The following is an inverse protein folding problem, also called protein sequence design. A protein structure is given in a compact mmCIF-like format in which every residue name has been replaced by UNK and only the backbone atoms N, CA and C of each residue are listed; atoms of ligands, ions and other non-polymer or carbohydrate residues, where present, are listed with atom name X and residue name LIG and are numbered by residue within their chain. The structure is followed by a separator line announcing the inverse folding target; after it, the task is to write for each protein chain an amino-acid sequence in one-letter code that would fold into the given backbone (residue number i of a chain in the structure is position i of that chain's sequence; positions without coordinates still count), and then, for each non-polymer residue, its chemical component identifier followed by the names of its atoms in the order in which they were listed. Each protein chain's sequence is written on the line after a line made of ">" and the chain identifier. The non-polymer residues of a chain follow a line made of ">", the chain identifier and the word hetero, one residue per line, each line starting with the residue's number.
data_IF_523959739620
#
_entry.id   IF_523959739620
#
_cell.length_a   1.000
_cell.length_b   1.000
_cell.length_c   1.000
_cell.angle_alpha   90.00
_cell.angle_beta   90.00
_cell.angle_gamma   90.00
#
_symmetry.space_group_name_H-M   'P 1'
#
loop_
_entity.id
_entity.type
_entity.pdbx_description
1 polymer ?
#
# COMPACT_ATOMS: atom_id res chain seq x y z
N UNK A 1 -9.77 -42.51 -25.13
CA UNK A 1 -8.62 -41.93 -24.79
C UNK A 1 -8.64 -40.99 -25.29
N UNK A 2 -9.64 -39.32 -24.90
CA UNK A 2 -9.80 -39.03 -23.18
C UNK A 2 -9.02 -37.65 -23.18
N UNK A 3 -9.77 -36.96 -23.91
CA UNK A 3 -8.97 -34.80 -24.33
C UNK A 3 -9.39 -34.62 -22.98
N UNK A 4 -10.26 -35.07 -22.06
CA UNK A 4 -10.58 -34.56 -20.57
C UNK A 4 -9.52 -34.50 -19.30
N UNK A 5 -7.97 -35.15 -19.78
CA UNK A 5 -7.47 -34.91 -18.70
C UNK A 5 -6.58 -33.08 -19.15
N UNK A 6 -5.79 -33.08 -19.61
CA UNK A 6 -5.36 -31.99 -20.48
C UNK A 6 -6.09 -30.99 -20.01
N UNK A 7 -7.36 -30.37 -19.74
CA UNK A 7 -8.43 -29.41 -19.72
C UNK A 7 -7.22 -29.31 -17.92
N UNK A 8 -8.07 -30.51 -17.59
CA UNK A 8 -7.88 -30.31 -16.16
C UNK A 8 -6.63 -29.87 -15.10
N UNK A 9 -5.54 -30.27 -15.98
CA UNK A 9 -3.86 -29.47 -15.86
C UNK A 9 -3.78 -28.00 -16.16
N UNK A 10 -4.67 -27.58 -17.06
CA UNK A 10 -4.32 -25.84 -17.40
C UNK A 10 -5.49 -24.74 -16.61
N UNK A 11 -6.48 -25.52 -16.11
CA UNK A 11 -7.36 -24.88 -15.36
C UNK A 11 -6.56 -24.59 -13.85
N UNK A 12 -5.98 -25.74 -13.54
CA UNK A 12 -5.07 -26.01 -11.95
C UNK A 12 -3.54 -25.30 -12.23
N UNK A 13 -3.48 -25.36 -12.96
CA UNK A 13 -1.80 -24.19 -13.40
C UNK A 13 -2.37 -22.67 -12.96
N UNK A 14 -3.37 -22.30 -14.47
CA UNK A 14 -3.96 -20.92 -14.10
C UNK A 14 -4.39 -20.34 -12.76
N UNK A 15 -5.01 -21.18 -12.26
CA UNK A 15 -5.30 -20.93 -10.90
C UNK A 15 -4.24 -20.86 -9.85
N UNK A 16 -3.43 -21.79 -9.87
CA UNK A 16 -1.85 -21.59 -9.01
C UNK A 16 -1.40 -20.21 -9.35
N UNK A 17 -1.15 -19.91 -10.51
CA UNK A 17 -0.31 -18.73 -10.87
C UNK A 17 -0.93 -17.78 -10.53
N UNK A 18 -2.17 -17.38 -10.30
CA UNK A 18 -3.08 -16.37 -10.50
C UNK A 18 -3.20 -16.73 -8.53
N UNK A 19 -2.97 -17.37 -8.14
CA UNK A 19 -3.08 -17.43 -6.26
C UNK A 19 -2.34 -16.46 -5.75
N UNK A 20 -0.62 -17.41 -6.62
CA UNK A 20 0.47 -16.44 -6.12
C UNK A 20 0.61 -15.58 -6.71
N UNK A 21 0.38 -14.95 -7.82
CA UNK A 21 0.37 -13.67 -8.31
C UNK A 21 -0.13 -12.76 -7.07
N UNK A 22 -1.58 -13.11 -6.85
CA UNK A 22 -2.41 -12.42 -5.66
C UNK A 22 -1.78 -12.34 -4.54
N UNK A 23 -1.13 -13.02 -3.98
CA UNK A 23 -0.42 -13.47 -2.73
C UNK A 23 0.63 -12.66 -2.42
N UNK A 24 1.77 -12.82 -3.74
CA UNK A 24 2.86 -11.65 -4.05
C UNK A 24 2.59 -10.12 -3.90
N UNK A 25 1.00 -9.59 -4.43
CA UNK A 25 0.81 -8.61 -4.38
C UNK A 25 0.08 -7.81 -3.14
N UNK A 26 -0.30 -8.98 -2.30
CA UNK A 26 -0.56 -8.62 -1.21
C UNK A 26 0.52 -8.38 0.03
N UNK A 27 1.56 -9.48 -0.16
CA UNK A 27 2.84 -9.19 0.34
C UNK A 27 3.40 -8.15 0.54
N UNK A 28 3.33 -7.34 -0.86
CA UNK A 28 4.01 -6.19 -1.33
C UNK A 28 3.11 -5.20 -0.71
N UNK A 29 2.01 -4.99 -0.64
CA UNK A 29 0.78 -3.94 -0.44
C UNK A 29 1.40 -3.77 1.19
N UNK A 30 1.64 -4.94 2.32
CA UNK A 30 1.34 -5.05 3.59
C UNK A 30 2.74 -4.45 3.70
N UNK A 31 3.72 -4.65 3.01
CA UNK A 31 5.37 -4.57 3.55
C UNK A 31 5.13 -2.61 2.91
N UNK A 32 4.62 -2.28 1.84
CA UNK A 32 4.38 -0.68 2.06
C UNK A 32 3.65 -0.20 3.13
N UNK A 33 2.54 -0.37 3.08
CA UNK A 33 1.58 -0.31 4.39
C UNK A 33 2.68 0.34 5.59
N UNK A 34 3.66 -0.98 5.99
CA UNK A 34 4.17 -1.01 7.12
C UNK A 34 5.71 0.21 6.75
N UNK A 35 5.55 0.94 5.67
CA UNK A 35 6.73 1.50 5.79
C UNK A 35 6.03 2.83 5.76
N UNK A 36 4.66 3.09 5.29
CA UNK A 36 3.30 4.36 5.26
C UNK A 36 3.57 4.90 7.14
N UNK A 37 3.07 3.40 8.26
CA UNK A 37 3.53 3.61 9.54
C UNK A 37 4.58 3.96 10.29
N UNK A 38 5.64 3.37 9.75
CA UNK A 38 6.67 4.07 9.93
C UNK A 38 7.24 5.01 9.65
N UNK A 39 6.77 5.73 8.40
CA UNK A 39 7.38 7.18 8.17
C UNK A 39 6.30 7.77 9.01
N UNK A 40 5.01 7.43 9.31
CA UNK A 40 3.90 8.19 10.10
C UNK A 40 4.28 8.58 11.71
N UNK A 41 5.01 7.14 12.05
CA UNK A 41 5.25 7.02 13.23
C UNK A 41 6.72 7.78 13.69
N UNK A 42 7.40 7.76 12.97
CA UNK A 42 8.90 8.09 13.25
C UNK A 42 9.28 9.65 12.99
N UNK A 43 7.82 10.45 12.93
CA UNK A 43 7.61 12.23 13.22
C UNK A 43 7.39 12.35 14.66
N UNK A 44 7.85 13.74 15.28
CA UNK A 44 7.75 14.07 16.34
C UNK A 44 6.03 14.55 15.78
N UNK A 45 5.22 14.43 17.70
CA UNK A 45 4.04 15.05 17.20
C UNK A 45 3.88 16.30 16.93
N UNK A 46 3.30 16.92 16.03
CA UNK A 46 3.63 18.30 16.12
C UNK A 46 4.01 18.44 14.78
N UNK A 47 4.30 17.70 13.93
CA UNK A 47 5.90 18.34 12.77
C UNK A 47 4.84 17.55 11.41
N UNK A 48 5.34 18.30 10.28
CA UNK A 48 3.89 17.73 9.09
C UNK A 48 5.08 16.74 8.45
N UNK A 49 4.22 15.45 8.45
CA UNK A 49 4.58 14.77 7.84
C UNK A 49 4.69 13.66 6.22
N UNK A 50 5.71 14.09 6.08
CA UNK A 50 5.61 13.47 4.22
C UNK A 50 5.92 11.78 4.03
N UNK A 51 4.92 11.69 3.56
CA UNK A 51 5.26 9.94 3.01
C UNK A 51 5.17 10.35 1.02
N UNK A 52 6.13 9.78 0.52
CA UNK A 52 6.23 10.00 -0.99
C UNK A 52 5.42 8.60 -1.14
N UNK A 53 4.67 8.73 -2.49
CA UNK A 53 4.05 7.67 -3.04
C UNK A 53 4.82 6.51 -3.88
N UNK A 54 5.94 7.10 -4.41
CA UNK A 54 6.99 6.02 -4.84
C UNK A 54 7.57 4.81 -3.62
N UNK A 55 7.77 5.46 -2.52
CA UNK A 55 8.04 4.76 -1.43
C UNK A 55 6.69 4.01 -1.03
N UNK A 56 6.18 4.13 -1.56
CA UNK A 56 4.69 3.41 -1.24
C UNK A 56 4.10 2.66 -1.80
N UNK A 57 4.57 2.48 -2.92
CA UNK A 57 4.35 1.64 -4.59
C UNK A 57 4.04 0.05 -4.08
N UNK A 58 2.86 -0.47 -3.93
CA UNK A 58 1.82 -0.35 -4.99
C UNK A 58 0.50 0.07 -4.01
N UNK A 59 0.29 0.61 -2.82
CA UNK A 59 -0.86 1.47 -2.06
C UNK A 59 -0.86 2.66 -3.15
N UNK A 60 -2.30 3.15 -3.32
CA UNK A 60 -2.84 4.07 -4.19
C UNK A 60 -3.06 5.50 -2.76
N UNK A 61 -2.95 6.52 -3.21
CA UNK A 61 -3.53 7.33 -2.37
C UNK A 61 -4.09 7.60 -1.28
N UNK A 62 -5.41 6.54 -1.84
CA UNK A 62 -6.90 6.71 -1.23
C UNK A 62 -6.03 5.58 0.21
N UNK A 63 -5.83 4.66 -0.28
CA UNK A 63 -5.09 3.85 1.15
C UNK A 63 -4.36 4.16 1.78
N UNK A 64 -3.33 5.04 1.39
CA UNK A 64 -2.10 5.98 1.94
C UNK A 64 -2.68 6.63 2.94
N UNK A 65 -4.00 7.60 2.44
CA UNK A 65 -4.89 8.36 3.27
C UNK A 65 -5.50 7.72 4.62
N UNK A 66 -5.91 6.65 4.27
CA UNK A 66 -6.65 5.87 5.56
C UNK A 66 -6.05 4.88 5.94
N UNK A 67 -4.99 4.60 5.59
CA UNK A 67 -3.79 4.49 6.41
C UNK A 67 -3.79 5.36 7.54
N UNK A 68 -3.44 6.51 7.48
CA UNK A 68 -2.94 7.94 8.12
C UNK A 68 -4.35 8.01 9.04
N UNK A 69 -5.25 7.58 8.91
CA UNK A 69 -6.35 8.29 9.74
C UNK A 69 -6.64 7.34 10.47
N UNK A 70 -6.53 5.92 10.18
CA UNK A 70 -6.37 4.61 11.35
C UNK A 70 -5.01 4.92 12.06
N UNK A 71 -4.35 5.72 11.54
CA UNK A 71 -3.16 5.73 12.64
C UNK A 71 -2.86 7.56 13.86
N UNK A 72 -4.32 8.05 13.28
CA UNK A 72 -4.55 9.36 13.90
C UNK A 72 -4.02 10.54 13.50
N UNK A 73 -3.30 10.20 12.15
CA UNK A 73 -2.95 11.82 11.44
C UNK A 73 -3.87 11.89 10.63
N UNK A 74 -4.10 13.25 10.60
CA UNK A 74 -4.94 13.72 9.24
C UNK A 74 -4.03 14.30 8.23
N UNK A 75 -4.80 14.11 6.87
CA UNK A 75 -4.50 14.30 5.41
C UNK A 75 -4.87 16.05 5.42
N UNK A 76 -3.43 16.44 4.77
CA UNK A 76 -3.36 18.05 4.85
C UNK A 76 -4.27 18.14 3.47
N UNK A 77 -2.65 17.58 2.31
CA UNK A 77 -2.36 18.20 1.27
C UNK A 77 -1.16 16.91 0.50
N UNK A 78 -2.06 17.34 -0.89
CA UNK A 78 -0.77 16.56 -1.76
C UNK A 78 0.34 17.38 -2.53
N UNK A 79 1.01 17.15 -2.09
CA UNK A 79 2.28 18.71 -3.05
C UNK A 79 3.05 17.71 -3.95
N UNK A 80 3.10 17.96 -5.65
CA UNK A 80 3.89 17.61 -6.33
C UNK A 80 5.51 18.56 -5.97
N UNK A 81 6.41 17.26 -5.90
CA UNK A 81 7.70 18.04 -6.33
C UNK A 81 8.63 17.70 -7.42
N UNK A 82 9.78 17.82 -7.17
CA UNK A 82 10.72 17.30 -8.20
C UNK A 82 11.16 16.19 -8.35
N UNK A 83 11.16 15.33 -6.62
CA UNK A 83 11.38 14.16 -6.49
C UNK A 83 10.07 13.40 -6.34
N UNK A 84 8.74 13.85 -6.70
CA UNK A 84 7.33 12.66 -6.88
C UNK A 84 6.38 13.59 -6.39
N UNK A 85 5.66 13.05 -6.18
CA UNK A 85 4.10 13.20 -5.05
C UNK A 85 4.25 12.93 -4.30
N UNK A 86 4.38 13.41 -3.18
CA UNK A 86 4.02 13.51 -1.87
C UNK A 86 3.06 14.11 -1.05
N UNK A 87 2.32 12.91 0.11
CA UNK A 87 1.47 13.14 0.53
C UNK A 87 1.74 13.67 2.36
N UNK A 88 0.69 14.77 2.44
CA UNK A 88 1.37 15.71 3.23
C UNK A 88 0.40 15.39 4.56
N UNK A 89 1.10 14.82 6.27
CA UNK A 89 -0.04 14.19 7.12
C UNK A 89 0.34 14.88 8.02
N UNK A 90 -0.62 15.84 9.17
CA UNK A 90 -0.46 16.21 10.68
C UNK A 90 -0.96 15.12 11.78
N UNK A 91 0.01 15.27 13.01
CA UNK A 91 -0.57 14.51 13.83
C UNK A 91 -0.88 15.02 14.60
N UNK A 92 -2.70 15.35 14.64
CA UNK A 92 -3.73 15.93 15.41
C UNK A 92 -4.27 14.63 16.51
N UNK A 93 -3.86 14.22 17.44
CA UNK A 93 -4.09 13.73 18.32
C UNK A 93 -5.35 14.59 19.37
N UNK A 94 -6.76 14.06 18.86
CA UNK A 94 -7.84 13.76 19.54
C UNK A 94 -8.74 12.85 19.22
N UNK A 95 -8.48 11.55 20.15
CA UNK A 95 -9.41 10.68 20.30
C UNK A 95 -8.79 9.85 21.64
#
# INVERSE_FOLDING_TARGET
>A
MGPSIFVGLLVVADVVLIWRYVRVKRQTAESAAHRVRAALRGNERGNETKVYLADCHPLSVHMIKDLGETEGYRYQRTASTRSGTELRFEGGTDR
#
